data_IF_534167201629
#
_entry.id   IF_534167201629
#
_cell.length_a   1.000
_cell.length_b   1.000
_cell.length_c   1.000
_cell.angle_alpha   90.00
_cell.angle_beta   90.00
_cell.angle_gamma   90.00
#
_symmetry.space_group_name_H-M   'P 1'
#
loop_
_entity.id
_entity.type
_entity.pdbx_description
1 polymer ?
#
# COMPACT_ATOMS: atom_id res chain seq x y z
N UNK A 1 -1.48 -7.98 -3.45
CA UNK A 1 -1.39 -9.54 -3.79
C UNK A 1 -0.75 -10.12 -2.23
N UNK A 2 0.52 -9.40 -2.38
CA UNK A 2 1.68 -9.56 -1.10
C UNK A 2 1.71 -8.79 -0.19
N UNK A 3 1.24 -7.91 -0.35
CA UNK A 3 0.76 -7.09 0.95
C UNK A 3 0.20 -7.53 2.38
N UNK A 4 -0.90 -8.22 2.81
CA UNK A 4 -0.76 -9.03 3.53
C UNK A 4 -0.16 -9.83 4.40
N UNK A 5 1.16 -10.52 3.45
CA UNK A 5 2.29 -11.13 3.57
C UNK A 5 3.48 -10.49 4.53
N UNK A 6 3.80 -9.13 3.85
CA UNK A 6 4.56 -8.60 4.51
C UNK A 6 4.30 -7.62 5.62
N UNK A 7 3.36 -6.89 5.45
CA UNK A 7 2.41 -6.70 6.65
C UNK A 7 2.29 -7.43 8.04
N UNK A 8 2.44 -8.48 8.26
CA UNK A 8 2.53 -9.16 9.31
C UNK A 8 3.97 -9.48 10.33
N UNK A 9 5.05 -8.90 8.93
CA UNK A 9 6.38 -8.56 9.97
C UNK A 9 6.58 -7.42 10.78
N UNK A 10 7.37 -7.67 11.46
CA UNK A 10 7.67 -6.07 12.21
C UNK A 10 8.83 -6.34 11.95
N UNK A 11 9.48 -4.67 11.91
CA UNK A 11 10.42 -4.39 11.74
C UNK A 11 11.37 -5.11 12.34
N UNK A 12 12.80 -5.64 11.87
CA UNK A 12 13.69 -5.97 12.19
C UNK A 12 13.39 -7.89 12.27
N UNK A 13 12.78 -8.01 12.21
CA UNK A 13 12.47 -9.77 11.73
C UNK A 13 13.10 -10.08 9.86
N UNK A 14 13.54 -11.17 10.31
CA UNK A 14 13.79 -11.77 9.27
C UNK A 14 12.77 -12.76 8.02
N UNK A 15 12.86 -11.98 6.83
CA UNK A 15 11.76 -12.27 5.99
C UNK A 15 12.34 -13.39 5.37
N UNK A 16 11.97 -14.62 4.87
CA UNK A 16 12.55 -15.48 4.22
C UNK A 16 12.26 -15.89 3.32
N UNK A 17 12.48 -16.15 1.94
CA UNK A 17 11.76 -16.02 0.97
C UNK A 17 10.88 -17.44 0.46
N UNK A 18 11.61 -18.74 1.44
CA UNK A 18 10.83 -19.65 1.55
C UNK A 18 9.23 -19.39 2.05
N UNK A 19 9.25 -18.60 2.97
CA UNK A 19 8.24 -18.26 3.83
C UNK A 19 7.18 -17.76 3.05
N UNK A 20 7.61 -16.52 1.60
CA UNK A 20 6.88 -16.12 0.52
C UNK A 20 6.33 -17.11 -0.33
N UNK A 21 7.26 -18.44 -0.48
CA UNK A 21 6.91 -19.08 -1.93
C UNK A 21 5.79 -20.19 -1.06
N UNK A 22 6.09 -20.54 0.49
CA UNK A 22 4.66 -20.70 1.18
C UNK A 22 3.51 -20.53 0.56
N UNK A 23 3.26 -19.20 1.31
CA UNK A 23 2.10 -18.22 1.36
C UNK A 23 1.89 -17.60 -0.24
N UNK A 24 2.17 -17.82 -0.93
CA UNK A 24 1.85 -18.21 -2.55
C UNK A 24 1.33 -19.56 -2.98
N UNK A 25 2.17 -20.45 -2.69
CA UNK A 25 1.63 -21.91 -2.94
C UNK A 25 -0.17 -22.00 -2.10
N UNK A 26 -0.12 -21.27 -0.82
CA UNK A 26 -0.93 -21.45 0.07
C UNK A 26 -2.56 -21.05 -0.53
N UNK A 27 -2.10 -19.81 -1.04
CA UNK A 27 -3.08 -18.97 -1.78
C UNK A 27 -3.72 -19.68 -3.10
N UNK A 28 -2.53 -20.28 -3.66
CA UNK A 28 -3.02 -20.82 -5.02
C UNK A 28 -2.55 -22.46 -4.93
N UNK A 29 -3.00 -23.06 -4.35
CA UNK A 29 -2.53 -24.16 -4.06
C UNK A 29 -2.50 -25.05 -5.72
N UNK A 30 -1.16 -25.67 -5.28
CA UNK A 30 -0.56 -26.89 -6.84
C UNK A 30 -0.46 -25.81 -7.98
N UNK A 31 -1.19 -24.72 -8.28
CA UNK A 31 -1.29 -23.90 -9.28
C UNK A 31 0.23 -23.65 -9.74
N UNK A 32 1.23 -23.04 -9.09
CA UNK A 32 2.33 -23.29 -10.05
C UNK A 32 3.91 -23.81 -9.48
N UNK A 33 4.75 -24.70 -10.46
CA UNK A 33 5.84 -25.38 -10.36
C UNK A 33 6.69 -24.10 -9.24
N UNK A 34 7.53 -25.48 -8.61
CA UNK A 34 8.11 -25.14 -7.48
C UNK A 34 9.56 -24.03 -8.28
N UNK A 35 9.79 -23.94 -9.41
CA UNK A 35 11.11 -23.08 -10.50
C UNK A 35 9.59 -21.61 -10.23
N UNK A 36 8.88 -21.64 -11.20
CA UNK A 36 7.85 -20.20 -10.82
C UNK A 36 7.67 -19.64 -9.76
N UNK A 37 7.46 -20.33 -8.65
CA UNK A 37 7.14 -19.83 -6.81
C UNK A 37 8.54 -19.40 -6.64
N UNK A 38 9.68 -19.84 -6.88
CA UNK A 38 11.30 -19.39 -6.88
C UNK A 38 11.29 -18.15 -7.24
N UNK A 39 11.38 -18.12 -8.55
CA UNK A 39 10.94 -16.66 -9.57
C UNK A 39 10.15 -15.94 -8.97
N UNK A 40 9.01 -15.94 -8.56
CA UNK A 40 7.79 -15.15 -8.38
C UNK A 40 7.95 -14.62 -6.29
N UNK A 41 8.85 -15.66 -5.92
CA UNK A 41 9.11 -14.75 -4.58
C UNK A 41 10.49 -13.70 -4.48
N UNK A 42 11.09 -14.38 -5.71
CA UNK A 42 12.71 -13.35 -5.37
C UNK A 42 12.15 -12.19 -6.04
N UNK A 43 11.20 -12.35 -7.66
CA UNK A 43 10.87 -10.95 -8.06
C UNK A 43 10.10 -9.83 -6.81
N UNK A 44 8.77 -10.69 -5.83
CA UNK A 44 8.30 -10.15 -5.07
C UNK A 44 9.51 -9.43 -4.00
N UNK A 45 10.57 -10.16 -3.39
CA UNK A 45 11.43 -9.61 -2.58
C UNK A 45 12.41 -8.10 -2.94
N UNK A 46 12.36 -8.48 -4.39
CA UNK A 46 13.49 -7.34 -4.89
C UNK A 46 12.40 -6.36 -5.08
N UNK A 47 11.00 -6.12 -4.74
CA UNK A 47 10.25 -5.16 -5.21
C UNK A 47 9.86 -4.75 -3.71
N UNK A 48 9.84 -5.51 -3.22
CA UNK A 48 9.41 -5.09 -1.36
C UNK A 48 10.82 -4.37 -1.11
N UNK A 49 12.30 -4.46 -1.96
CA UNK A 49 13.43 -3.86 -1.48
C UNK A 49 13.53 -2.56 -1.73
N UNK A 50 13.10 -2.61 -3.15
CA UNK A 50 13.21 -0.93 -3.91
C UNK A 50 11.97 0.16 -3.12
N UNK A 51 10.59 -0.51 -2.23
CA UNK A 51 9.95 0.17 -1.84
C UNK A 51 10.42 -0.02 -0.54
N UNK A 52 11.42 -0.23 -0.07
CA UNK A 52 11.89 0.08 1.36
C UNK A 52 11.02 -0.45 2.67
N UNK A 53 10.38 -1.76 2.10
CA UNK A 53 9.66 -2.10 3.21
C UNK A 53 11.02 -3.64 3.74
N UNK A 54 12.17 -3.92 2.55
CA UNK A 54 12.89 -4.87 2.91
C UNK A 54 14.08 -4.62 2.50
N UNK A 55 15.53 -4.75 3.43
CA UNK A 55 16.51 -4.43 3.16
C UNK A 55 17.63 -5.87 3.34
N UNK A 56 18.51 -5.76 2.50
CA UNK A 56 19.48 -6.60 2.12
C UNK A 56 19.74 -7.35 1.48
N UNK A 57 20.56 -8.41 0.88
CA UNK A 57 20.52 -8.98 0.14
C UNK A 57 19.83 -10.20 -0.69
N UNK A 58 21.04 -11.39 0.16
CA UNK A 58 20.66 -12.79 0.52
C UNK A 58 19.73 -12.83 1.59
N UNK A 59 20.05 -12.41 2.60
CA UNK A 59 19.29 -12.31 4.00
C UNK A 59 18.07 -10.83 3.87
N UNK A 60 16.80 -10.92 3.69
CA UNK A 60 15.91 -10.20 4.04
C UNK A 60 15.32 -9.57 5.39
N UNK A 61 15.13 -8.71 5.45
CA UNK A 61 15.21 -7.34 6.77
C UNK A 61 13.97 -7.24 6.75
N UNK A 62 12.98 -6.78 7.44
CA UNK A 62 11.72 -6.10 7.48
C UNK A 62 11.90 -4.84 7.95
N UNK A 63 11.81 -3.84 7.02
CA UNK A 63 12.63 -2.18 7.25
C UNK A 63 11.36 -1.76 7.14
N UNK A 64 11.58 -0.25 7.34
CA UNK A 64 10.11 0.37 7.44
C UNK A 64 10.67 1.52 6.26
N UNK A 65 8.96 1.29 5.47
CA UNK A 65 9.13 2.45 4.34
C UNK A 65 8.74 3.56 4.86
N UNK A 66 9.79 4.95 3.78
CA UNK A 66 9.71 6.15 3.90
C UNK A 66 8.19 6.71 3.38
N UNK A 67 7.41 7.33 4.48
CA UNK A 67 6.02 8.10 3.87
C UNK A 67 6.44 9.24 3.20
N UNK A 68 5.83 9.66 2.39
CA UNK A 68 6.05 11.06 1.53
C UNK A 68 4.89 11.69 1.74
N UNK A 69 4.67 12.95 1.39
CA UNK A 69 2.95 13.22 0.38
C UNK A 69 2.83 12.86 -0.85
N UNK A 70 3.27 12.15 -1.45
CA UNK A 70 3.53 11.25 -2.84
C UNK A 70 2.56 10.34 -2.72
N UNK A 71 3.41 9.04 -1.51
CA UNK A 71 3.32 8.13 -1.39
C UNK A 71 2.20 8.18 -0.88
N UNK A 72 1.54 8.98 0.15
CA UNK A 72 0.31 9.15 0.78
C UNK A 72 -0.81 9.25 -0.09
N UNK A 73 -0.47 10.22 -1.11
CA UNK A 73 -1.79 10.91 -1.97
C UNK A 73 -2.22 9.25 -2.96
N UNK A 74 -1.00 8.28 -3.30
CA UNK A 74 -1.24 7.34 -4.19
C UNK A 74 -2.11 6.02 -3.26
N UNK A 75 -1.82 6.15 -2.31
CA UNK A 75 -2.34 5.13 -1.30
C UNK A 75 -3.62 5.48 -1.15
N UNK A 76 -3.83 6.63 -0.84
CA UNK A 76 -5.19 6.82 -0.31
C UNK A 76 -6.31 7.54 -1.74
N UNK A 77 -5.24 7.43 -2.88
CA UNK A 77 -6.36 7.40 -4.61
C UNK A 77 -6.13 5.86 -4.49
N UNK A 78 -5.73 4.42 -4.63
CA UNK A 78 -5.78 3.49 -4.41
C UNK A 78 -7.28 2.55 -3.49
N UNK A 79 -7.17 3.50 -2.77
CA UNK A 79 -8.22 3.21 -1.52
C UNK A 79 -9.32 3.33 -2.26
N UNK A 80 -9.68 4.88 -2.31
CA UNK A 80 -10.61 5.23 -3.08
C UNK A 80 -11.28 4.33 -4.82
N UNK A 81 -10.36 4.00 -5.62
CA UNK A 81 -10.47 3.44 -6.44
C UNK A 81 -10.99 1.73 -6.08
N UNK A 82 -10.94 1.78 -5.19
CA UNK A 82 -11.89 -0.21 -4.36
C UNK A 82 -12.87 0.44 -3.56
N UNK A 83 -13.14 1.55 -3.36
CA UNK A 83 -14.53 1.80 -2.60
C UNK A 83 -14.47 2.45 -1.44
N UNK A 84 -13.40 2.97 -0.52
CA UNK A 84 -12.96 3.15 0.62
C UNK A 84 -13.48 4.81 0.16
N UNK A 85 -14.15 5.57 1.36
CA UNK A 85 -14.21 6.87 1.40
C UNK A 85 -13.94 7.30 3.23
N UNK A 86 -13.13 9.12 3.02
CA UNK A 86 -13.56 9.39 4.67
C UNK A 86 -12.28 9.11 5.12
N UNK A 87 -12.84 8.41 6.59
CA UNK A 87 -11.79 7.86 7.41
C UNK A 87 -10.84 6.72 6.91
N UNK A 88 -11.93 5.94 6.09
CA UNK A 88 -11.97 4.40 6.11
C UNK A 88 -10.09 4.76 4.81
N UNK A 89 -10.27 5.84 4.55
CA UNK A 89 -9.06 5.84 3.24
C UNK A 89 -7.60 5.36 3.86
N UNK A 90 -7.38 5.72 5.23
CA UNK A 90 -6.26 5.93 6.41
C UNK A 90 -5.96 4.34 6.80
N UNK A 91 -7.02 3.52 6.68
CA UNK A 91 -7.24 2.20 7.35
C UNK A 91 -7.14 1.61 6.33
N UNK A 92 -6.79 1.55 4.85
CA UNK A 92 -6.83 0.14 3.97
C UNK A 92 -5.41 -0.38 3.71
N UNK A 93 -5.48 -1.34 3.30
CA UNK A 93 -4.25 -1.98 3.40
C UNK A 93 -2.77 -1.29 2.53
N UNK A 94 -3.14 -0.79 1.53
CA UNK A 94 -2.64 0.53 1.04
C UNK A 94 -1.93 1.49 2.19
N UNK A 95 -2.82 2.17 2.94
CA UNK A 95 -2.52 3.05 4.16
C UNK A 95 -1.57 2.32 4.56
N UNK A 96 -1.95 1.05 5.47
CA UNK A 96 -0.48 0.44 5.97
C UNK A 96 0.74 0.11 5.88
N UNK A 97 0.74 -0.09 4.47
CA UNK A 97 1.82 -0.33 3.73
C UNK A 97 2.65 1.10 3.71
N UNK A 98 2.26 2.02 4.36
CA UNK A 98 2.52 3.37 4.51
C UNK A 98 3.63 3.39 5.34
N UNK A 99 3.58 2.22 6.38
CA UNK A 99 4.46 1.99 7.80
C UNK A 99 4.14 3.18 8.49
N UNK A 100 3.84 4.05 9.13
CA UNK A 100 3.10 5.47 9.49
C UNK A 100 2.31 5.06 10.57
N UNK A 101 1.98 5.80 11.59
CA UNK A 101 0.79 6.06 12.07
C UNK A 101 -0.07 6.46 11.41
N UNK A 102 -1.51 6.74 11.76
CA UNK A 102 -2.62 7.27 10.97
C UNK A 102 -2.46 8.91 10.81
N UNK A 103 -2.27 9.47 12.27
CA UNK A 103 -1.77 10.83 12.45
C UNK A 103 -0.40 10.99 11.89
N UNK A 104 0.32 10.69 11.39
CA UNK A 104 1.08 11.09 10.25
C UNK A 104 0.81 10.97 8.95
N UNK A 105 0.33 10.11 8.51
CA UNK A 105 -0.62 9.86 7.00
C UNK A 105 -1.52 11.27 7.08
N UNK A 106 -1.71 11.57 7.99
CA UNK A 106 -3.07 12.50 8.03
C UNK A 106 -1.86 14.26 7.44
N UNK A 107 -1.03 14.05 8.41
CA UNK A 107 0.03 15.46 8.43
C UNK A 107 0.35 15.23 6.85
N UNK A 108 0.90 14.11 6.20
CA UNK A 108 1.09 14.06 4.72
C UNK A 108 0.45 14.51 4.00
N UNK A 109 -1.14 13.66 4.25
CA UNK A 109 -1.96 14.40 3.12
C UNK A 109 -2.22 15.72 3.41
N UNK A 110 -2.84 16.53 4.50
CA UNK A 110 -2.47 17.98 4.67
C UNK A 110 -1.13 18.11 3.55
N UNK A 111 -0.15 18.04 4.03
CA UNK A 111 1.02 18.64 3.09
C UNK A 111 0.61 18.30 1.72
N UNK A 112 0.64 16.96 1.21
CA UNK A 112 -0.25 16.66 -0.27
C UNK A 112 -1.26 17.49 -0.66
N UNK A 113 -2.42 18.40 -0.01
CA UNK A 113 -3.83 19.32 -0.43
C UNK A 113 -2.82 20.66 -0.50
N UNK A 114 -2.15 21.13 0.41
CA UNK A 114 -0.93 22.27 0.08
C UNK A 114 -0.49 22.20 -1.00
N UNK A 115 0.26 21.08 -1.64
CA UNK A 115 0.59 21.38 -2.61
C UNK A 115 0.09 20.83 -4.26
N UNK A 116 -1.20 20.96 -3.80
CA UNK A 116 -2.33 21.03 -5.00
C UNK A 116 -2.57 19.70 -5.48
N UNK A 117 -1.76 18.39 -5.11
CA UNK A 117 -2.32 16.85 -5.39
C UNK A 117 -3.29 16.19 -4.86
N UNK A 118 -3.88 16.66 -4.31
CA UNK A 118 -5.03 16.28 -3.30
C UNK A 118 -5.83 17.35 -2.71
N UNK A 119 -7.38 17.18 -2.57
CA UNK A 119 -7.98 17.99 -1.43
C UNK A 119 -8.60 17.24 -0.49
N UNK A 120 -7.86 17.62 0.97
CA UNK A 120 -8.11 17.24 2.44
C UNK A 120 -8.31 18.31 2.97
N UNK A 121 -9.75 17.72 3.54
CA UNK A 121 -10.40 18.18 4.29
C UNK A 121 -10.88 17.63 5.58
N UNK A 122 -11.01 18.16 6.76
CA UNK A 122 -11.02 17.67 8.32
C UNK A 122 -11.98 18.54 8.96
N UNK A 123 -12.95 18.36 9.38
CA UNK A 123 -13.81 18.76 10.57
C UNK A 123 -14.15 18.03 11.11
N UNK A 124 -13.53 18.36 12.72
CA UNK A 124 -13.89 16.92 13.76
C UNK A 124 -13.37 15.54 13.35
N UNK A 125 -14.03 15.14 13.54
CA UNK A 125 -13.97 13.47 13.20
C UNK A 125 -14.28 13.33 11.58
N UNK A 126 -14.95 13.86 10.98
CA UNK A 126 -15.25 14.27 9.44
C UNK A 126 -13.89 14.26 8.46
N UNK A 127 -13.66 12.97 7.70
CA UNK A 127 -12.59 13.53 6.87
C UNK A 127 -12.91 13.38 5.18
N UNK A 128 -12.56 14.26 4.27
CA UNK A 128 -12.78 14.23 2.78
C UNK A 128 -11.51 14.18 2.00
N UNK A 129 -11.75 13.39 0.96
CA UNK A 129 -10.68 13.49 0.15
C UNK A 129 -11.06 13.57 -1.23
N UNK A 130 -10.73 14.20 -2.03
CA UNK A 130 -10.80 14.59 -3.42
C UNK A 130 -9.83 14.21 -4.00
N UNK A 131 -10.03 14.10 -5.53
CA UNK A 131 -8.55 13.45 -6.43
C UNK A 131 -9.05 14.83 -7.29
N UNK A 132 -8.67 15.70 -8.07
CA UNK A 132 -9.33 16.33 -8.77
C UNK A 132 -8.46 16.39 -10.03
N UNK A 133 -7.35 16.18 -10.22
CA UNK A 133 -6.16 15.97 -11.54
C UNK A 133 -5.94 14.85 -11.67
N UNK A 134 -6.43 13.72 -10.80
CA UNK A 134 -5.98 12.41 -11.13
C UNK A 134 -7.23 11.28 -12.02
N UNK A 135 -8.69 11.88 -11.50
CA UNK A 135 -9.81 11.37 -12.56
C UNK A 135 -10.71 12.73 -12.61
N UNK A 136 -11.36 12.11 -13.82
CA UNK A 136 -12.48 12.85 -14.58
C UNK A 136 -13.73 12.99 -14.02
N UNK A 137 -14.52 14.03 -14.56
CA UNK A 137 -16.04 13.38 -13.77
C UNK A 137 -16.24 12.28 -14.59
N UNK A 138 -16.34 11.98 -15.49
CA UNK A 138 -16.78 11.17 -16.24
C UNK A 138 -16.24 9.34 -15.30
N UNK A 139 -14.75 9.55 -15.23
CA UNK A 139 -14.17 7.93 -14.88
C UNK A 139 -15.24 8.40 -12.96
N UNK A 140 -14.94 9.23 -12.48
CA UNK A 140 -15.21 9.72 -11.15
C UNK A 140 -17.00 8.63 -11.04
N UNK A 141 -17.81 8.95 -12.03
CA UNK A 141 -19.57 8.41 -12.25
C UNK A 141 -19.37 7.47 -12.51
N UNK A 142 -18.33 6.34 -13.54
CA UNK A 142 -17.67 5.05 -13.71
C UNK A 142 -17.40 4.46 -12.06
N UNK A 143 -16.43 4.52 -11.35
CA UNK A 143 -16.12 4.91 -9.90
C UNK A 143 -17.31 4.02 -9.17
N UNK A 144 -17.85 5.44 -8.90
CA UNK A 144 -19.21 5.38 -8.14
C UNK A 144 -20.67 4.26 -8.93
N UNK A 145 -20.07 3.78 -9.85
CA UNK A 145 -21.25 2.70 -10.25
C UNK A 145 -20.92 0.93 -9.89
N UNK A 146 -19.50 1.01 -9.90
CA UNK A 146 -19.07 -0.26 -9.81
C UNK A 146 -19.00 -0.34 -8.38
N UNK A 147 -18.65 0.55 -7.49
CA UNK A 147 -18.90 0.11 -6.28
C UNK A 147 -19.65 1.16 -5.50
#
# INVERSE_FOLDING_TARGET
MSAPFILKFVEGEIVRRKSLEEYIDDKYPGRFSKATLTSTAQNLNSTWTKSGHLIGKARKIRSRAKPTPGSVSYALFLGYLTGFRGEALFTTEYARLLDCSIERAIELAEDASRRGWIVFKRIGNVIEVQFPNLITSQEREWIRDQN
#
